data_IF_530774491328
#
_entry.id   IF_530774491328
#
_cell.length_a   1.000
_cell.length_b   1.000
_cell.length_c   1.000
_cell.angle_alpha   90.00
_cell.angle_beta   90.00
_cell.angle_gamma   90.00
#
_symmetry.space_group_name_H-M   'P 1'
#
loop_
_entity.id
_entity.type
_entity.pdbx_description
1 polymer ?
#
# COMPACT_ATOMS: atom_id res chain seq x y z
N UNK A 1 21.74 -11.12 -37.13
CA UNK A 1 21.56 -10.48 -35.24
C UNK A 1 20.98 -11.68 -34.68
N UNK A 2 20.94 -12.86 -34.63
CA UNK A 2 19.80 -13.81 -34.28
C UNK A 2 20.77 -14.65 -33.12
N UNK A 3 22.12 -14.59 -33.53
CA UNK A 3 23.03 -15.11 -32.64
C UNK A 3 22.59 -15.04 -31.20
N UNK A 4 22.71 -14.00 -30.59
CA UNK A 4 22.53 -13.35 -29.22
C UNK A 4 20.57 -14.13 -28.73
N UNK A 5 20.46 -14.05 -29.52
CA UNK A 5 18.41 -14.87 -29.08
C UNK A 5 18.79 -16.38 -29.33
N UNK A 6 19.10 -17.07 -30.17
CA UNK A 6 19.38 -18.20 -30.07
C UNK A 6 19.99 -18.92 -28.34
N UNK A 7 21.45 -18.39 -28.72
CA UNK A 7 22.04 -18.33 -27.12
C UNK A 7 21.26 -18.28 -25.81
N UNK A 8 20.29 -17.43 -26.18
CA UNK A 8 19.54 -16.92 -24.80
C UNK A 8 18.21 -18.12 -24.61
N UNK A 9 17.80 -18.72 -26.18
CA UNK A 9 16.93 -19.64 -25.86
C UNK A 9 17.39 -21.02 -25.53
N UNK A 10 18.53 -21.18 -26.24
CA UNK A 10 19.62 -22.72 -25.62
C UNK A 10 19.71 -22.55 -23.91
N UNK A 11 20.21 -21.80 -23.36
CA UNK A 11 20.50 -21.70 -21.75
C UNK A 11 19.29 -22.14 -21.41
N UNK A 12 17.90 -21.17 -21.64
CA UNK A 12 16.49 -21.34 -21.06
C UNK A 12 15.92 -22.79 -20.71
N UNK A 13 16.63 -23.39 -22.32
CA UNK A 13 15.94 -24.41 -22.49
C UNK A 13 17.05 -25.78 -21.49
N UNK A 14 18.05 -25.47 -21.59
CA UNK A 14 18.83 -25.84 -20.67
C UNK A 14 18.73 -25.63 -19.11
N UNK A 15 18.55 -24.64 -18.42
CA UNK A 15 17.90 -24.55 -17.16
C UNK A 15 16.67 -25.10 -17.14
N UNK A 16 15.45 -25.42 -18.13
CA UNK A 16 14.32 -26.28 -17.72
C UNK A 16 14.30 -27.49 -18.01
N UNK A 17 15.40 -28.13 -18.54
CA UNK A 17 15.66 -29.47 -17.76
C UNK A 17 16.54 -29.71 -16.98
N UNK A 18 17.46 -28.39 -16.09
CA UNK A 18 18.07 -28.79 -14.88
C UNK A 18 17.30 -28.74 -13.87
N UNK A 19 16.30 -27.53 -13.79
CA UNK A 19 15.84 -26.95 -12.67
C UNK A 19 14.37 -27.09 -12.85
N UNK A 20 13.70 -27.21 -11.48
CA UNK A 20 12.45 -27.82 -11.59
C UNK A 20 11.26 -26.50 -11.84
N UNK A 21 10.05 -26.85 -12.36
CA UNK A 21 9.14 -25.83 -12.88
C UNK A 21 8.92 -24.64 -11.38
N UNK A 22 9.08 -23.63 -11.72
CA UNK A 22 8.55 -22.73 -10.63
C UNK A 22 7.51 -21.66 -11.38
N UNK A 23 6.34 -21.97 -11.35
CA UNK A 23 5.22 -21.12 -11.70
C UNK A 23 5.59 -19.59 -11.16
N UNK A 24 5.08 -18.76 -11.89
CA UNK A 24 5.26 -17.22 -11.58
C UNK A 24 4.19 -16.74 -11.90
N UNK A 25 2.90 -17.74 -12.18
CA UNK A 25 1.57 -17.13 -12.26
C UNK A 25 1.41 -16.93 -10.49
N UNK A 26 -0.26 -16.03 -10.53
CA UNK A 26 -0.52 -15.71 -8.96
C UNK A 26 -1.25 -17.21 -8.39
N UNK A 27 -2.34 -17.49 -9.09
CA UNK A 27 -3.02 -18.53 -9.16
C UNK A 27 -2.20 -19.96 -9.60
N UNK A 28 -2.43 -20.87 -8.33
CA UNK A 28 -1.85 -22.18 -9.05
C UNK A 28 -3.26 -23.31 -9.37
N UNK A 29 -3.49 -24.23 -9.84
CA UNK A 29 -4.26 -24.82 -9.89
C UNK A 29 -4.09 -25.99 -9.22
N UNK A 30 -5.46 -26.56 -8.53
CA UNK A 30 -5.26 -27.75 -7.79
C UNK A 30 -6.18 -28.67 -7.30
N UNK A 31 -6.53 -29.88 -6.97
CA UNK A 31 -7.83 -30.17 -6.61
C UNK A 31 -7.95 -30.46 -5.46
N UNK A 32 -9.49 -30.34 -4.71
CA UNK A 32 -9.53 -30.11 -3.30
C UNK A 32 -11.13 -31.32 -3.13
N UNK A 33 -11.05 -32.42 -2.78
CA UNK A 33 -12.14 -33.25 -2.66
C UNK A 33 -13.06 -33.44 -3.57
N UNK A 34 -11.86 -33.59 -4.75
CA UNK A 34 -12.61 -33.69 -5.87
C UNK A 34 -12.95 -32.90 -6.79
N UNK A 35 -12.97 -31.16 -6.49
CA UNK A 35 -13.79 -30.49 -6.89
C UNK A 35 -11.96 -29.10 -7.78
N UNK A 36 -12.37 -29.18 -8.48
CA UNK A 36 -10.95 -28.11 -9.10
C UNK A 36 -10.98 -26.87 -8.76
N UNK A 37 -9.55 -26.67 -7.88
CA UNK A 37 -9.60 -25.48 -7.06
C UNK A 37 -8.67 -24.18 -7.63
N UNK A 38 -7.99 -23.80 -7.11
CA UNK A 38 -7.20 -22.64 -7.40
C UNK A 38 -6.84 -22.12 -5.39
N UNK A 39 -5.06 -22.25 -5.83
CA UNK A 39 -4.59 -21.37 -4.54
C UNK A 39 -3.33 -20.57 -5.13
N UNK A 40 -3.19 -19.63 -4.18
CA UNK A 40 -2.16 -18.65 -3.82
C UNK A 40 -0.59 -19.59 -4.25
N UNK A 41 0.60 -18.58 -4.88
CA UNK A 41 1.62 -19.10 -5.58
C UNK A 41 2.33 -18.62 -4.08
N UNK A 42 2.83 -18.91 -3.02
CA UNK A 42 3.73 -18.32 -2.03
C UNK A 42 4.74 -17.61 -2.33
N UNK A 43 5.42 -18.02 -3.95
CA UNK A 43 6.62 -17.40 -4.71
C UNK A 43 6.09 -16.44 -5.88
N UNK A 44 5.08 -16.25 -5.72
CA UNK A 44 4.80 -15.10 -6.68
C UNK A 44 5.38 -13.61 -7.19
N UNK A 45 6.00 -13.86 -5.90
CA UNK A 45 6.38 -12.10 -5.66
C UNK A 45 8.18 -12.35 -5.90
N UNK A 46 8.63 -13.58 -6.12
CA UNK A 46 10.04 -13.67 -6.35
C UNK A 46 11.10 -13.01 -7.14
N UNK A 47 10.08 -12.59 -8.76
CA UNK A 47 10.73 -12.15 -9.45
C UNK A 47 11.12 -10.20 -9.13
N UNK A 48 9.91 -9.67 -8.20
CA UNK A 48 10.11 -8.66 -8.12
C UNK A 48 11.23 -8.44 -6.80
N UNK A 49 11.16 -8.83 -5.95
CA UNK A 49 11.70 -8.68 -4.52
C UNK A 49 13.35 -9.64 -4.36
N UNK A 50 13.50 -10.40 -5.49
CA UNK A 50 14.78 -11.70 -5.40
C UNK A 50 14.65 -12.17 -3.99
N UNK A 51 15.19 -13.27 -3.90
CA UNK A 51 15.28 -14.49 -3.38
C UNK A 51 15.06 -14.11 -1.66
N UNK A 52 14.86 -14.36 -0.63
CA UNK A 52 15.00 -14.22 0.79
C UNK A 52 13.87 -13.06 1.08
N UNK A 53 13.68 -12.32 -0.05
CA UNK A 53 13.06 -11.02 0.42
C UNK A 53 11.52 -10.99 0.59
N UNK A 54 11.10 -12.35 -0.81
CA UNK A 54 9.40 -12.04 -1.13
C UNK A 54 9.04 -12.23 0.10
N UNK A 55 7.61 -12.00 -0.48
CA UNK A 55 6.11 -11.63 0.29
C UNK A 55 5.76 -12.58 -0.21
N UNK A 56 4.92 -13.25 0.81
CA UNK A 56 3.45 -14.76 0.52
C UNK A 56 2.26 -13.80 0.34
N UNK A 57 1.38 -14.12 -0.91
CA UNK A 57 -0.42 -13.74 -0.34
C UNK A 57 -0.57 -14.73 0.86
N UNK A 58 -1.90 -14.09 1.07
CA UNK A 58 -2.47 -14.86 2.29
C UNK A 58 -2.73 -16.39 1.46
N UNK A 59 -3.12 -17.41 2.24
CA UNK A 59 -3.91 -18.43 2.08
C UNK A 59 -4.70 -18.52 1.33
N UNK A 60 -4.82 -19.21 0.13
CA UNK A 60 -6.44 -18.76 -0.53
C UNK A 60 -6.82 -19.77 -1.33
N UNK A 61 -7.75 -20.95 -0.74
CA UNK A 61 -8.50 -22.06 -1.56
C UNK A 61 -9.82 -21.74 -2.13
N UNK A 62 -9.87 -21.35 -3.52
CA UNK A 62 -11.31 -20.65 -4.02
C UNK A 62 -11.47 -21.54 -5.27
N UNK A 63 -12.56 -22.11 -5.47
CA UNK A 63 -13.26 -23.21 -6.75
C UNK A 63 -12.70 -22.56 -8.07
N UNK A 64 -12.44 -23.02 -9.16
CA UNK A 64 -12.06 -22.51 -10.40
C UNK A 64 -13.08 -22.01 -11.09
N UNK A 65 -13.91 -22.68 -10.72
CA UNK A 65 -15.29 -22.16 -11.57
C UNK A 65 -16.26 -21.91 -10.57
N UNK A 66 -16.55 -20.64 -11.00
CA UNK A 66 -17.72 -19.71 -9.94
C UNK A 66 -19.38 -20.58 -9.72
N UNK A 67 -19.42 -20.60 -8.09
CA UNK A 67 -20.69 -21.54 -7.94
C UNK A 67 -21.53 -20.58 -8.53
N UNK A 68 -23.07 -21.48 -9.16
CA UNK A 68 -24.24 -20.47 -9.81
C UNK A 68 -24.89 -19.30 -8.36
N UNK A 69 -24.95 -18.58 -9.20
CA UNK A 69 -25.76 -17.47 -8.19
C UNK A 69 -24.40 -16.92 -6.94
N UNK A 70 -23.29 -17.60 -6.79
CA UNK A 70 -22.35 -16.50 -6.34
C UNK A 70 -22.14 -14.91 -6.69
N UNK A 71 -21.29 -14.49 -5.37
CA UNK A 71 -21.07 -13.23 -5.73
C UNK A 71 -19.75 -13.30 -5.55
N UNK A 72 -18.97 -12.81 -6.42
CA UNK A 72 -17.18 -12.94 -6.14
C UNK A 72 -16.36 -11.48 -6.23
N UNK A 73 -16.36 -11.53 -5.45
CA UNK A 73 -15.28 -9.65 -5.48
C UNK A 73 -14.05 -10.04 -4.82
N UNK A 74 -13.17 -9.12 -5.85
CA UNK A 74 -11.81 -9.52 -5.34
C UNK A 74 -11.41 -8.84 -5.18
N UNK A 75 -10.54 -8.29 -3.71
CA UNK A 75 -9.78 -7.04 -3.34
C UNK A 75 -8.38 -7.14 -3.66
N UNK A 76 -7.50 -5.82 -4.04
CA UNK A 76 -6.60 -5.87 -4.77
C UNK A 76 -5.78 -4.76 -3.97
N UNK A 77 -4.39 -5.08 -3.60
CA UNK A 77 -3.33 -3.93 -2.53
C UNK A 77 -2.50 -4.55 -2.13
N UNK A 78 -2.48 -3.70 -1.15
CA UNK A 78 -1.04 -3.83 -0.71
C UNK A 78 -0.96 -4.20 0.82
N UNK A 79 -0.16 -4.05 1.63
CA UNK A 79 -0.45 -4.67 2.98
C UNK A 79 -1.25 -3.92 3.75
N UNK A 80 -1.76 -2.68 3.72
CA UNK A 80 -2.92 -2.02 4.35
C UNK A 80 -4.75 -2.55 3.61
N UNK A 81 -4.56 -3.09 2.82
CA UNK A 81 -5.87 -4.37 1.99
C UNK A 81 -5.37 -5.20 2.50
N UNK A 82 -4.47 -5.83 2.65
CA UNK A 82 -4.23 -7.43 3.30
C UNK A 82 -4.77 -7.68 4.59
N UNK A 83 -4.97 -5.81 5.03
CA UNK A 83 -4.97 -6.01 6.77
C UNK A 83 -4.14 -5.86 7.51
N UNK A 84 -3.03 -6.13 7.29
CA UNK A 84 -2.05 -5.72 8.20
C UNK A 84 -2.29 -4.93 9.68
N UNK A 85 -1.86 -5.24 11.00
CA UNK A 85 -1.40 -6.74 11.39
C UNK A 85 -1.60 -7.82 11.01
N UNK A 86 -3.33 -7.79 11.24
CA UNK A 86 -4.32 -9.12 11.49
C UNK A 86 -5.18 -9.09 10.66
N UNK A 87 -4.81 -9.89 8.92
CA UNK A 87 -5.71 -10.04 7.91
C UNK A 87 -6.92 -10.54 8.16
N UNK A 88 -7.30 -11.08 9.04
CA UNK A 88 -8.56 -11.84 9.82
C UNK A 88 -9.70 -11.04 9.68
N UNK A 89 -8.86 -9.40 10.30
CA UNK A 89 -10.28 -8.42 10.72
C UNK A 89 -10.22 -6.98 9.18
N UNK A 90 -9.25 -7.61 8.54
CA UNK A 90 -9.29 -6.80 7.04
C UNK A 90 -10.50 -5.80 7.02
N UNK A 91 -10.60 -5.28 6.21
CA UNK A 91 -11.67 -4.44 5.55
C UNK A 91 -12.66 -5.28 4.55
N UNK A 92 -11.80 -6.15 4.05
CA UNK A 92 -12.27 -7.38 2.93
C UNK A 92 -13.39 -8.16 3.62
N UNK A 93 -12.41 -8.68 4.80
CA UNK A 93 -13.29 -9.87 5.96
C UNK A 93 -14.54 -9.14 6.61
N UNK A 94 -14.51 -7.29 6.87
CA UNK A 94 -15.75 -6.84 7.24
C UNK A 94 -16.68 -6.89 5.88
N UNK A 95 -16.55 -6.33 5.08
CA UNK A 95 -16.92 -6.08 3.82
C UNK A 95 -17.74 -7.25 3.43
N UNK A 96 -17.00 -8.25 3.59
CA UNK A 96 -17.90 -10.00 3.62
C UNK A 96 -18.57 -10.47 4.65
N UNK A 97 -18.90 -9.82 5.62
CA UNK A 97 -19.67 -10.06 6.65
C UNK A 97 -21.07 -8.89 6.20
N UNK A 98 -20.55 -7.52 5.93
CA UNK A 98 -21.65 -6.88 5.47
C UNK A 98 -22.83 -7.75 4.41
N UNK A 99 -22.20 -8.19 3.90
CA UNK A 99 -22.65 -8.37 2.03
C UNK A 99 -23.57 -10.02 2.73
N UNK A 100 -23.04 -10.48 3.49
CA UNK A 100 -23.34 -12.09 3.97
C UNK A 100 -24.74 -11.73 4.55
N UNK A 101 -25.46 -10.43 5.30
CA UNK A 101 -26.28 -10.18 6.01
C UNK A 101 -27.44 -9.73 4.81
N UNK A 102 -27.03 -9.22 3.99
CA UNK A 102 -28.22 -8.54 3.31
C UNK A 102 -28.07 -9.15 2.02
N UNK A 103 -27.49 -10.32 1.91
CA UNK A 103 -27.46 -11.45 0.62
C UNK A 103 -27.69 -12.62 1.09
N UNK A 104 -28.95 -12.84 1.50
CA UNK A 104 -29.54 -14.16 2.22
C UNK A 104 -29.58 -15.03 0.75
N UNK A 105 -29.08 -16.38 0.97
CA UNK A 105 -29.27 -17.70 0.35
C UNK A 105 -28.25 -17.93 -0.89
N UNK A 106 -27.28 -16.56 -1.02
CA UNK A 106 -26.29 -16.79 -2.00
C UNK A 106 -24.62 -16.75 -1.41
N UNK A 107 -23.99 -17.36 -1.90
CA UNK A 107 -22.63 -17.67 -1.74
C UNK A 107 -21.91 -16.09 -1.66
N UNK A 108 -21.38 -15.40 -0.88
CA UNK A 108 -20.91 -14.01 -0.83
C UNK A 108 -19.10 -14.84 -1.05
N UNK A 109 -18.31 -14.93 -1.73
CA UNK A 109 -16.77 -14.63 -1.67
C UNK A 109 -16.14 -13.57 -2.19
N UNK A 110 -15.51 -13.01 -0.43
CA UNK A 110 -15.03 -11.71 -1.04
C UNK A 110 -13.37 -12.24 -0.47
N UNK A 111 -12.63 -11.95 -1.66
CA UNK A 111 -11.24 -12.87 -1.86
C UNK A 111 -10.15 -11.96 -1.54
N UNK A 112 -9.28 -12.08 -1.13
CA UNK A 112 -7.85 -10.22 -0.55
C UNK A 112 -7.00 -11.08 -1.13
N UNK A 113 -6.46 -10.44 -2.19
CA UNK A 113 -5.23 -10.52 -3.15
C UNK A 113 -4.45 -10.15 -3.02
N UNK A 114 -4.30 -9.04 -1.51
CA UNK A 114 -3.69 -7.99 -1.13
C UNK A 114 -2.10 -8.71 -0.61
N UNK A 115 -0.95 -7.94 -0.43
CA UNK A 115 0.22 -8.43 -0.45
C UNK A 115 1.17 -7.92 0.43
N UNK A 116 1.78 -7.55 1.28
CA UNK A 116 2.83 -6.74 1.82
C UNK A 116 3.49 -6.25 0.97
N UNK A 117 4.08 -4.62 0.83
CA UNK A 117 5.27 -4.14 0.30
C UNK A 117 5.11 -4.18 -1.15
N UNK A 118 4.23 -4.72 -2.01
CA UNK A 118 3.65 -4.78 -3.73
C UNK A 118 3.45 -3.50 -3.85
N UNK A 119 3.44 -2.59 -4.81
CA UNK A 119 2.91 -2.00 -5.92
C UNK A 119 2.13 -2.36 -7.10
N UNK A 120 1.81 -0.99 -7.76
CA UNK A 120 1.18 -1.43 -9.47
C UNK A 120 1.72 -1.94 -9.72
N UNK A 121 3.52 -2.05 -9.96
CA UNK A 121 3.90 -3.39 -11.04
C UNK A 121 3.71 -4.66 -10.46
N UNK A 122 3.15 -4.97 -9.60
CA UNK A 122 2.57 -6.92 -9.11
C UNK A 122 0.78 -6.68 -9.02
N UNK A 123 0.41 -5.61 -8.75
CA UNK A 123 -1.14 -5.73 -8.64
C UNK A 123 -2.01 -5.81 -9.80
N UNK A 124 -1.15 -5.51 -11.21
CA UNK A 124 -1.29 -5.45 -12.86
C UNK A 124 -1.63 -7.11 -13.13
N UNK A 125 -0.60 -7.89 -12.66
CA UNK A 125 -0.40 -8.94 -13.08
C UNK A 125 -1.26 -9.79 -12.10
N UNK A 126 -1.24 -9.26 -10.94
CA UNK A 126 -2.85 -10.05 -10.43
C UNK A 126 -4.21 -10.14 -10.56
N UNK A 127 -4.43 -8.46 -11.60
CA UNK A 127 -5.67 -8.24 -11.63
C UNK A 127 -5.96 -8.95 -12.95
N UNK A 128 -4.79 -9.00 -13.99
CA UNK A 128 -5.04 -10.10 -14.61
C UNK A 128 -4.80 -11.12 -14.98
N UNK A 129 -4.68 -11.93 -13.93
CA UNK A 129 -5.13 -13.57 -13.85
C UNK A 129 -6.44 -13.97 -12.73
N UNK A 130 -6.75 -12.62 -12.25
CA UNK A 130 -7.99 -12.20 -11.38
C UNK A 130 -9.07 -12.26 -11.82
N UNK A 131 -9.01 -11.36 -13.08
CA UNK A 131 -10.71 -11.71 -14.42
C UNK A 131 -10.63 -13.14 -14.66
N UNK A 132 -9.92 -13.80 -14.77
CA UNK A 132 -9.78 -15.09 -15.25
C UNK A 132 -10.79 -15.59 -14.33
N UNK A 133 -10.91 -15.95 -13.01
CA UNK A 133 -11.71 -16.38 -12.20
C UNK A 133 -13.39 -15.71 -12.03
N UNK A 134 -13.60 -15.31 -13.21
CA UNK A 134 -15.16 -14.19 -13.39
C UNK A 134 -15.76 -13.86 -11.89
N UNK A 135 -14.97 -12.92 -11.34
CA UNK A 135 -15.45 -11.52 -10.53
C UNK A 135 -16.40 -10.88 -11.14
N UNK A 136 -17.20 -10.78 -10.02
CA UNK A 136 -18.50 -9.65 -9.73
C UNK A 136 -17.87 -7.77 -10.17
N UNK A 137 -17.00 -7.83 -9.57
CA UNK A 137 -16.36 -6.68 -8.94
C UNK A 137 -14.99 -6.66 -8.88
N UNK A 138 -13.94 -6.28 -9.34
CA UNK A 138 -12.68 -5.74 -9.08
C UNK A 138 -12.66 -4.65 -7.87
N UNK A 139 -12.29 -4.96 -6.59
CA UNK A 139 -11.52 -3.49 -5.75
C UNK A 139 -10.50 -3.32 -5.30
N UNK A 140 -10.32 -2.03 -6.01
CA UNK A 140 -8.18 -1.80 -5.88
C UNK A 140 -8.19 -0.68 -4.55
N UNK A 141 -7.20 -0.82 -3.49
CA UNK A 141 -7.05 0.08 -2.62
C UNK A 141 -5.09 -0.15 -2.60
N UNK A 142 -4.56 0.96 -3.30
CA UNK A 142 -3.39 0.97 -3.77
C UNK A 142 -2.77 2.56 -3.97
N UNK A 143 -1.27 2.59 -3.29
CA UNK A 143 -0.76 3.51 -3.68
C UNK A 143 0.30 3.69 -2.23
N UNK A 144 0.12 3.50 -1.61
CA UNK A 144 1.63 3.15 -0.42
C UNK A 144 2.58 3.23 -0.53
N UNK A 145 2.83 2.13 -0.95
CA UNK A 145 4.15 1.55 -1.80
C UNK A 145 4.97 1.89 -3.02
N UNK A 146 4.16 2.93 -3.78
CA UNK A 146 4.41 3.47 -5.09
C UNK A 146 5.97 3.93 -5.37
N UNK A 147 6.51 4.41 -3.91
CA UNK A 147 8.21 5.11 -3.78
C UNK A 147 8.63 3.95 -3.41
N UNK A 148 8.32 3.00 -2.51
CA UNK A 148 8.92 1.78 -1.82
C UNK A 148 9.51 0.51 -2.40
N UNK A 149 7.98 0.34 -2.89
CA UNK A 149 7.73 -1.03 -3.27
C UNK A 149 8.99 -1.53 -4.71
N UNK A 150 8.73 -2.46 -5.42
CA UNK A 150 9.66 -2.90 -6.37
C UNK A 150 9.84 -1.98 -7.63
N UNK A 151 10.89 -1.64 -7.76
CA UNK A 151 11.23 -0.59 -9.32
C UNK A 151 10.65 1.00 -9.09
N UNK A 152 10.14 1.16 -7.55
CA UNK A 152 10.23 2.55 -7.03
C UNK A 152 11.46 3.51 -6.89
N UNK A 153 11.40 4.84 -6.48
CA UNK A 153 12.70 5.91 -6.69
C UNK A 153 13.00 5.72 -4.76
N UNK A 154 12.72 4.77 -4.13
CA UNK A 154 13.00 5.10 -2.59
C UNK A 154 13.32 3.38 -2.34
N UNK A 155 13.35 2.12 -3.03
CA UNK A 155 13.34 1.07 -3.19
C UNK A 155 14.61 0.33 -2.68
N UNK A 156 14.27 -0.83 -1.69
CA UNK A 156 15.63 -1.66 -1.65
C UNK A 156 15.69 -3.12 -2.48
N UNK A 157 14.20 -2.83 -3.19
CA UNK A 157 13.72 -4.31 -3.71
C UNK A 157 14.64 -4.44 -5.62
N UNK A 158 14.29 -4.50 -6.45
CA UNK A 158 14.32 -4.03 -7.95
C UNK A 158 14.66 -2.85 -8.42
N UNK A 159 15.38 -2.33 -8.70
CA UNK A 159 16.11 -0.81 -8.71
C UNK A 159 14.88 -0.12 -9.65
N UNK A 160 14.41 1.10 -9.18
CA UNK A 160 13.91 1.72 -10.46
C UNK A 160 14.91 1.78 -12.04
N UNK A 161 13.89 1.61 -13.17
CA UNK A 161 14.33 1.72 -14.35
C UNK A 161 14.11 2.86 -15.08
N UNK A 162 14.99 3.53 -16.22
CA UNK A 162 14.89 4.94 -16.87
C UNK A 162 13.11 4.49 -17.28
N UNK A 163 12.67 3.68 -17.97
CA UNK A 163 11.55 3.19 -18.91
C UNK A 163 10.60 2.05 -18.80
N UNK A 164 9.84 2.15 -18.97
CA UNK A 164 8.73 1.08 -18.66
C UNK A 164 8.82 -0.13 -19.73
N UNK A 165 9.50 -0.15 -20.68
CA UNK A 165 10.06 -1.31 -21.28
C UNK A 165 11.31 -2.15 -20.70
N UNK A 166 11.89 -1.26 -20.06
CA UNK A 166 13.11 -1.83 -19.48
C UNK A 166 12.85 -2.57 -18.28
N UNK A 167 11.94 -1.93 -17.51
CA UNK A 167 11.10 -2.53 -16.20
C UNK A 167 10.78 -3.83 -17.05
N UNK A 168 9.70 -3.40 -17.55
CA UNK A 168 9.14 -5.44 -18.48
C UNK A 168 9.62 -5.96 -18.76
N UNK A 169 10.83 -6.04 -19.41
CA UNK A 169 11.64 -6.58 -19.99
C UNK A 169 12.89 -7.33 -18.54
N UNK A 170 13.56 -6.50 -17.81
CA UNK A 170 13.80 -7.02 -16.42
C UNK A 170 12.99 -8.00 -15.83
N UNK A 171 11.63 -7.88 -15.49
CA UNK A 171 10.77 -8.72 -15.25
C UNK A 171 10.59 -9.56 -15.66
N UNK A 172 10.44 -10.11 -16.85
CA UNK A 172 10.20 -10.68 -17.65
C UNK A 172 11.48 -11.90 -17.80
N UNK A 173 12.50 -11.34 -17.44
CA UNK A 173 14.37 -12.04 -17.46
C UNK A 173 14.10 -12.68 -16.17
N UNK A 174 13.50 -11.53 -15.19
CA UNK A 174 13.52 -12.46 -13.79
C UNK A 174 12.44 -13.69 -13.25
N UNK A 175 12.05 -13.84 -14.41
CA UNK A 175 10.65 -15.09 -14.78
C UNK A 175 11.76 -16.24 -15.23
N UNK A 176 12.17 -16.03 -16.03
CA UNK A 176 13.13 -16.93 -16.60
C UNK A 176 13.87 -18.09 -15.75
N UNK A 177 14.20 -19.40 -15.92
CA UNK A 177 14.66 -20.19 -15.33
C UNK A 177 16.43 -20.22 -15.38
N UNK A 178 16.62 -19.80 -16.95
CA UNK A 178 18.36 -19.26 -16.53
C UNK A 178 18.35 -17.93 -15.67
N UNK A 179 17.20 -17.00 -15.07
CA UNK A 179 17.52 -16.09 -14.21
C UNK A 179 18.07 -17.08 -12.88
N UNK A 180 16.81 -17.53 -12.82
CA UNK A 180 16.80 -18.24 -11.40
C UNK A 180 18.22 -19.23 -11.09
N UNK A 181 19.04 -19.22 -12.35
CA UNK A 181 19.80 -20.34 -12.20
C UNK A 181 20.59 -19.68 -11.89
N UNK A 182 21.05 -18.28 -12.65
CA UNK A 182 21.94 -17.15 -12.17
C UNK A 182 22.19 -16.91 -10.84
N UNK A 183 20.93 -16.73 -10.01
CA UNK A 183 20.71 -16.56 -8.85
C UNK A 183 21.49 -17.42 -7.98
N UNK A 184 21.04 -18.82 -8.14
CA UNK A 184 21.93 -20.09 -6.93
C UNK A 184 23.40 -19.89 -7.08
N UNK A 185 23.94 -19.28 -8.71
CA UNK A 185 24.96 -19.68 -8.67
C UNK A 185 25.84 -18.31 -8.05
N UNK A 186 25.11 -17.36 -7.87
CA UNK A 186 25.43 -15.91 -7.67
C UNK A 186 25.50 -16.08 -5.77
N UNK A 187 24.12 -17.41 -5.16
CA UNK A 187 24.12 -17.58 -3.75
C UNK A 187 25.68 -18.45 -3.79
N UNK A 188 25.74 -19.29 -4.37
CA UNK A 188 26.58 -20.12 -3.69
C UNK A 188 28.33 -19.45 -4.27
N UNK A 189 28.46 -18.46 -4.90
CA UNK A 189 29.87 -17.84 -4.97
C UNK A 189 30.12 -17.25 -3.80
N UNK A 190 28.54 -16.29 -3.61
CA UNK A 190 29.05 -15.48 -2.27
C UNK A 190 29.03 -16.23 -0.75
N UNK A 191 29.23 -17.40 -0.57
CA UNK A 191 29.09 -18.42 0.75
C UNK A 191 27.90 -18.61 0.99
N UNK A 192 26.83 -18.36 0.64
CA UNK A 192 26.05 -19.10 1.18
C UNK A 192 24.87 -17.59 1.69
N UNK A 193 25.20 -16.49 2.18
CA UNK A 193 24.72 -15.50 2.48
C UNK A 193 23.04 -15.30 1.61
N UNK A 194 21.86 -15.08 2.21
CA UNK A 194 20.34 -15.17 1.19
C UNK A 194 20.56 -13.42 1.93
N UNK A 195 19.75 -12.68 1.82
CA UNK A 195 19.22 -11.35 2.14
C UNK A 195 17.77 -11.92 3.02
N UNK A 196 17.81 -11.35 3.86
CA UNK A 196 16.56 -11.39 4.86
C UNK A 196 16.15 -10.37 5.47
N UNK A 197 14.56 -10.23 4.97
CA UNK A 197 13.83 -9.42 5.50
C UNK A 197 13.88 -8.72 7.18
N UNK A 198 14.45 -7.41 7.26
CA UNK A 198 14.46 -6.78 8.47
C UNK A 198 13.54 -5.54 9.07
N UNK A 199 12.41 -6.10 8.30
CA UNK A 199 11.18 -4.63 8.02
C UNK A 199 12.06 -3.59 7.49
N UNK A 200 11.19 -2.38 8.09
CA UNK A 200 11.37 -1.11 7.37
C UNK A 200 12.48 -0.39 7.50
N UNK A 201 13.54 -1.06 8.10
CA UNK A 201 14.72 -0.40 8.78
C UNK A 201 15.40 -0.63 7.41
N UNK A 202 15.73 -1.56 6.77
CA UNK A 202 16.23 -1.34 5.36
C UNK A 202 16.11 -0.28 4.72
N UNK A 203 15.09 0.36 4.65
CA UNK A 203 15.25 1.70 3.60
C UNK A 203 15.74 2.98 4.39
N UNK A 204 16.67 2.92 5.68
CA UNK A 204 17.03 4.15 5.64
C UNK A 204 17.71 5.19 5.09
N UNK A 205 18.22 4.23 4.44
CA UNK A 205 19.32 4.99 3.31
C UNK A 205 18.81 5.13 1.81
N UNK A 206 17.40 5.30 1.99
CA UNK A 206 16.93 5.21 0.62
C UNK A 206 15.55 6.50 0.95
N UNK A 207 16.57 7.90 1.04
CA UNK A 207 15.71 8.74 1.46
C UNK A 207 15.25 9.12 -0.33
N UNK A 208 14.13 9.80 -0.22
CA UNK A 208 13.59 9.90 -1.64
C UNK A 208 12.83 11.86 -1.48
N UNK A 209 13.34 12.59 -1.30
CA UNK A 209 13.23 14.13 -1.28
C UNK A 209 11.95 14.48 -2.27
N UNK A 210 11.39 15.58 -2.19
CA UNK A 210 9.95 16.05 -2.36
C UNK A 210 10.14 16.34 -3.88
N UNK A 211 11.33 16.98 -4.58
CA UNK A 211 12.06 17.05 -5.54
C UNK A 211 12.60 16.35 -6.54
N UNK A 212 12.68 14.95 -6.10
CA UNK A 212 13.29 14.34 -7.05
C UNK A 212 12.88 13.56 -8.31
N UNK A 213 13.80 13.69 -9.47
CA UNK A 213 12.69 13.50 -10.60
C UNK A 213 12.40 11.86 -10.67
N UNK A 214 12.52 10.92 -10.05
CA UNK A 214 12.69 9.68 -9.79
C UNK A 214 10.96 10.01 -9.22
N UNK A 215 10.61 10.63 -8.37
CA UNK A 215 8.91 10.72 -8.41
C UNK A 215 7.97 11.17 -9.53
N UNK A 216 8.74 11.94 -10.39
CA UNK A 216 7.88 12.20 -11.69
C UNK A 216 8.02 10.99 -12.86
N UNK A 217 8.62 10.32 -12.98
CA UNK A 217 8.83 8.83 -13.40
C UNK A 217 8.03 7.99 -12.91
N UNK A 218 7.80 7.77 -11.34
CA UNK A 218 7.28 7.06 -10.90
C UNK A 218 5.80 7.37 -11.16
N UNK A 219 5.34 8.81 -11.09
CA UNK A 219 3.79 8.91 -11.44
C UNK A 219 3.41 8.77 -13.12
N UNK A 220 4.40 8.93 -13.95
CA UNK A 220 4.48 8.69 -15.45
C UNK A 220 4.02 6.56 -15.62
N UNK A 221 4.49 5.97 -14.51
CA UNK A 221 4.79 4.59 -15.07
C UNK A 221 3.09 4.17 -13.81
N UNK A 222 2.87 4.77 -12.90
CA UNK A 222 1.79 4.46 -12.38
C UNK A 222 0.46 4.27 -13.28
N UNK A 223 0.31 5.70 -13.96
CA UNK A 223 -0.55 5.81 -15.07
C UNK A 223 -0.59 4.27 -16.04
N UNK A 224 0.41 4.44 -16.32
CA UNK A 224 0.71 2.61 -17.23
C UNK A 224 0.10 1.78 -16.25
N UNK A 225 0.86 1.28 -15.86
CA UNK A 225 0.06 0.59 -14.30
C UNK A 225 -1.52 0.34 -14.33
N UNK A 226 -2.46 1.58 -14.09
CA UNK A 226 -3.65 1.33 -13.63
C UNK A 226 -4.19 1.21 -14.64
N UNK A 227 -3.60 1.62 -16.09
CA UNK A 227 -4.23 1.06 -17.48
C UNK A 227 -4.24 -0.34 -17.21
N UNK A 228 -3.41 -1.09 -16.85
CA UNK A 228 -2.53 -2.28 -16.83
C UNK A 228 -3.77 -3.21 -15.68
N UNK A 229 -4.10 -2.97 -14.75
CA UNK A 229 -4.86 -3.14 -13.72
C UNK A 229 -6.43 -2.86 -14.34
N UNK A 230 -6.99 -1.92 -14.73
CA UNK A 230 -8.40 -1.71 -15.14
C UNK A 230 -8.58 -2.48 -16.67
N UNK A 231 -7.86 -2.02 -17.55
CA UNK A 231 -8.36 -2.93 -18.56
C UNK A 231 -8.34 -4.65 -19.13
N UNK A 232 -7.80 -5.15 -18.06
CA UNK A 232 -8.49 -6.52 -18.29
C UNK A 232 -9.59 -7.20 -17.67
N UNK A 233 -10.22 -6.47 -16.91
CA UNK A 233 -11.36 -6.48 -16.26
C UNK A 233 -12.60 -5.43 -17.63
N UNK A 234 -11.93 -4.26 -17.41
CA UNK A 234 -13.21 -3.73 -18.48
C UNK A 234 -13.37 -4.14 -20.08
N UNK A 235 -12.03 -4.76 -20.35
CA UNK A 235 -12.26 -5.53 -21.69
C UNK A 235 -13.48 -6.91 -21.54
N UNK A 236 -13.58 -7.54 -20.60
CA UNK A 236 -14.96 -8.31 -19.68
C UNK A 236 -16.04 -7.73 -19.22
N UNK A 237 -16.50 -6.30 -19.17
CA UNK A 237 -17.33 -5.72 -18.27
C UNK A 237 -17.76 -6.24 -17.45
N UNK A 238 -16.49 -6.35 -16.81
CA UNK A 238 -16.31 -6.60 -15.01
C UNK A 238 -15.70 -4.90 -14.76
N UNK A 239 -16.86 -4.49 -13.63
CA UNK A 239 -16.29 -3.35 -13.18
C UNK A 239 -15.27 -3.60 -12.05
N UNK A 240 -14.86 -2.21 -11.90
CA UNK A 240 -13.04 -2.09 -11.14
C UNK A 240 -14.29 -0.46 -10.13
N UNK A 241 -13.57 -0.72 -8.95
CA UNK A 241 -13.68 0.21 -8.12
C UNK A 241 -12.29 0.59 -7.44
N UNK A 242 -11.75 1.72 -7.99
CA UNK A 242 -10.20 2.27 -7.75
C UNK A 242 -11.06 2.91 -6.04
N UNK A 243 -9.89 2.46 -5.37
CA UNK A 243 -10.26 3.23 -3.27
C UNK A 243 -8.86 4.09 -3.27
N UNK A 244 -9.13 5.06 -2.78
CA UNK A 244 -7.92 6.25 -2.29
C UNK A 244 -7.65 5.59 -1.08
N UNK A 245 -6.10 5.07 -0.83
CA UNK A 245 -5.94 4.95 0.07
C UNK A 245 -4.92 6.31 1.73
N UNK A 246 -6.06 6.26 2.57
CA UNK A 246 -5.56 7.10 3.29
C UNK A 246 -4.38 6.75 4.51
N UNK A 247 -4.32 7.93 5.08
CA UNK A 247 -3.04 7.69 5.86
C UNK A 247 -3.30 8.57 7.66
N UNK A 248 -2.34 8.18 8.81
CA UNK A 248 -2.60 8.86 9.64
C UNK A 248 -1.62 10.15 9.64
N UNK A 249 -2.67 11.35 9.25
CA UNK A 249 -1.70 12.83 9.17
C UNK A 249 -1.62 13.31 10.46
N UNK A 250 -2.48 13.41 11.37
CA UNK A 250 -2.87 14.22 12.62
C UNK A 250 -1.59 13.57 13.68
N UNK A 251 -1.59 12.09 13.88
CA UNK A 251 -0.56 11.77 15.28
C UNK A 251 0.30 11.13 14.73
N UNK A 252 0.88 10.94 13.42
CA UNK A 252 2.57 10.02 13.02
C UNK A 252 3.00 10.87 11.99
N UNK A 253 3.74 11.47 12.99
CA UNK A 253 5.28 12.10 12.53
C UNK A 253 6.33 11.46 11.04
N UNK A 254 6.68 12.66 10.70
CA UNK A 254 7.60 12.05 9.47
C UNK A 254 8.61 10.59 9.91
N UNK A 255 8.71 10.16 8.95
CA UNK A 255 9.72 8.84 9.15
C UNK A 255 11.01 9.43 8.82
N UNK A 256 11.23 10.63 7.84
CA UNK A 256 12.51 11.21 7.83
C UNK A 256 12.03 12.38 7.32
N UNK A 257 12.58 13.45 8.41
CA UNK A 257 12.97 14.65 8.29
C UNK A 257 13.94 15.16 7.14
N UNK A 258 13.89 15.85 6.21
CA UNK A 258 14.74 15.74 5.17
C UNK A 258 14.52 17.05 4.43
N UNK A 259 14.97 18.16 4.72
CA UNK A 259 15.41 19.61 4.17
C UNK A 259 15.36 20.02 2.56
N UNK A 260 15.69 20.78 2.40
CA UNK A 260 15.92 21.35 0.94
C UNK A 260 17.40 21.04 0.78
N UNK A 261 17.76 21.11 -0.27
CA UNK A 261 19.69 20.11 -0.64
C UNK A 261 20.55 20.99 -0.50
N UNK A 262 20.53 22.85 -0.57
CA UNK A 262 21.64 23.63 -0.76
C UNK A 262 21.05 24.73 0.53
N UNK A 263 20.90 24.03 2.24
CA UNK A 263 20.91 25.42 3.14
C UNK A 263 22.47 25.13 3.46
N UNK A 264 23.58 26.41 3.56
CA UNK A 264 24.02 26.52 4.44
C UNK A 264 24.15 25.77 6.08
N UNK A 265 25.26 25.36 6.21
CA UNK A 265 25.42 25.08 7.34
C UNK A 265 25.09 26.06 8.57
N UNK A 266 25.13 27.29 8.81
CA UNK A 266 24.69 28.19 9.58
C UNK A 266 23.14 28.32 9.77
N UNK A 267 22.64 28.03 8.94
CA UNK A 267 21.13 28.15 8.31
C UNK A 267 20.11 26.06 8.58
N UNK A 268 21.65 25.69 8.72
CA UNK A 268 20.90 24.37 9.37
C UNK A 268 20.91 24.26 10.68
N UNK A 269 21.93 25.05 11.57
CA UNK A 269 22.31 25.06 12.11
C UNK A 269 20.99 26.10 12.99
N UNK A 270 20.78 27.40 12.67
CA UNK A 270 19.63 28.16 12.93
C UNK A 270 18.03 27.25 13.23
N UNK A 271 17.91 26.84 11.90
CA UNK A 271 16.88 25.56 11.99
C UNK A 271 16.69 25.23 12.88
N UNK A 272 17.74 23.99 12.90
CA UNK A 272 17.33 22.83 14.52
C UNK A 272 17.17 23.45 15.58
N UNK A 273 18.09 24.57 15.62
CA UNK A 273 17.49 25.70 17.45
C UNK A 273 16.85 26.10 17.36
N UNK A 274 15.73 26.67 16.16
CA UNK A 274 14.42 26.88 16.46
C UNK A 274 13.55 26.25 15.91
N UNK A 275 13.38 24.83 15.72
CA UNK A 275 12.78 23.42 15.65
C UNK A 275 12.63 23.09 17.10
N UNK A 276 13.71 23.19 17.87
CA UNK A 276 14.27 22.52 19.33
C UNK A 276 13.37 23.88 20.34
N UNK A 277 13.79 24.88 19.83
CA UNK A 277 12.75 25.84 20.86
C UNK A 277 11.31 26.07 20.64
N UNK A 278 10.79 25.62 19.64
CA UNK A 278 9.64 25.09 19.40
C UNK A 278 8.74 24.05 20.10
N UNK A 279 9.34 23.12 20.06
CA UNK A 279 9.61 21.93 20.46
C UNK A 279 9.12 21.67 22.38
N UNK A 280 10.33 22.85 22.40
CA UNK A 280 9.92 22.91 23.89
C UNK A 280 9.25 24.17 24.82
N UNK A 281 8.85 24.80 24.12
CA UNK A 281 7.38 26.04 24.19
C UNK A 281 6.65 25.35 23.82
N UNK A 282 5.99 24.24 23.15
CA UNK A 282 5.44 23.06 22.47
C UNK A 282 4.97 22.52 24.10
N UNK A 283 6.15 21.77 24.66
CA UNK A 283 6.05 20.81 25.49
C UNK A 283 5.46 21.70 27.26
N UNK A 284 5.69 22.88 27.14
CA UNK A 284 5.17 23.37 28.50
C UNK A 284 3.93 24.13 28.25
N UNK A 285 3.37 24.13 26.95
CA UNK A 285 2.25 24.90 26.38
C UNK A 285 2.34 26.35 26.54
N UNK A 286 3.14 26.75 25.66
CA UNK A 286 3.32 27.66 25.52
C UNK A 286 3.10 27.70 23.87
N UNK A 287 1.79 27.81 23.65
CA UNK A 287 1.36 28.15 21.96
C UNK A 287 1.76 28.99 21.01
N UNK A 288 2.05 30.30 21.76
CA UNK A 288 2.39 31.29 21.34
C UNK A 288 4.27 31.32 20.83
N UNK A 289 5.15 31.24 21.88
CA UNK A 289 6.13 30.84 22.00
C UNK A 289 6.16 30.11 20.52
N UNK A 290 5.87 28.52 20.90
CA UNK A 290 5.77 27.57 19.91
C UNK A 290 5.60 27.68 18.45
N UNK A 291 4.88 28.40 18.17
CA UNK A 291 4.19 29.15 16.77
C UNK A 291 5.31 30.29 16.37
N UNK A 292 5.61 31.08 17.18
CA UNK A 292 6.79 31.87 16.62
C UNK A 292 8.02 31.13 16.19
N UNK A 293 8.58 30.26 17.34
CA UNK A 293 9.63 29.21 16.89
C UNK A 293 9.26 28.56 15.72
N UNK A 294 8.53 28.26 15.75
CA UNK A 294 8.05 26.85 14.43
C UNK A 294 7.86 27.37 12.97
N UNK A 295 7.45 28.71 12.89
CA UNK A 295 7.52 29.59 11.48
C UNK A 295 8.76 30.11 11.17
N UNK A 296 9.85 30.38 11.94
CA UNK A 296 10.99 30.65 11.52
C UNK A 296 11.55 29.78 11.23
N UNK A 297 11.67 28.39 12.13
CA UNK A 297 12.02 27.25 11.42
C UNK A 297 11.52 26.94 9.78
N UNK A 298 10.59 27.06 9.52
CA UNK A 298 9.50 26.63 8.71
C UNK A 298 10.11 28.19 7.49
N UNK A 299 10.24 28.97 7.61
CA UNK A 299 11.37 29.81 6.97
C UNK A 299 12.25 30.00 6.45
N UNK A 300 13.26 29.38 7.37
CA UNK A 300 14.55 28.81 7.37
C UNK A 300 15.03 27.97 6.08
N UNK A 301 13.60 26.56 6.10
CA UNK A 301 13.94 25.45 5.45
C UNK A 301 12.35 25.33 5.26
N UNK A 302 11.63 25.33 4.21
CA UNK A 302 10.13 24.94 4.48
C UNK A 302 10.11 23.37 3.23
N UNK A 303 10.81 22.83 3.11
CA UNK A 303 10.89 21.54 2.27
C UNK A 303 11.16 20.65 3.97
N UNK A 304 11.29 21.03 4.73
CA UNK A 304 11.89 19.78 5.99
C UNK A 304 10.38 19.26 6.69
N UNK A 305 10.01 18.27 6.28
CA UNK A 305 9.09 17.75 6.50
C UNK A 305 8.47 17.49 8.51
N UNK A 306 10.02 17.70 8.91
CA UNK A 306 9.49 17.91 10.93
C UNK A 306 8.96 19.25 10.94
N UNK A 307 9.63 20.00 10.50
CA UNK A 307 8.87 21.24 11.05
C UNK A 307 7.22 21.43 10.58
N UNK A 308 7.18 20.99 8.90
CA UNK A 308 5.73 21.30 9.04
C UNK A 308 4.87 20.10 9.61
N UNK A 309 5.40 19.29 10.12
CA UNK A 309 4.44 18.11 11.25
C UNK A 309 4.16 19.23 12.70
N UNK A 310 5.47 20.02 13.21
CA UNK A 310 5.21 20.50 14.20
C UNK A 310 4.27 21.83 14.40
N UNK A 311 4.22 22.71 12.81
CA UNK A 311 3.75 23.87 12.31
C UNK A 311 2.13 22.87 12.73
N UNK A 312 2.02 21.84 12.12
CA UNK A 312 0.59 21.69 11.94
C UNK A 312 -0.08 21.13 13.18
N UNK A 313 0.73 20.39 14.27
CA UNK A 313 -0.07 20.41 15.33
C UNK A 313 -0.05 21.84 16.34
N UNK A 314 0.93 22.46 15.89
CA UNK A 314 0.31 24.01 16.87
C UNK A 314 -0.79 24.35 16.28
N UNK A 315 -0.78 24.84 15.24
CA UNK A 315 -1.85 25.40 14.57
C UNK A 315 -3.03 25.08 14.85
N UNK A 316 -3.15 23.13 15.12
CA UNK A 316 -4.75 22.53 15.10
C UNK A 316 -4.83 23.10 16.64
N UNK A 317 -3.55 22.96 17.54
CA UNK A 317 -3.86 23.38 18.90
C UNK A 317 -4.63 24.84 18.80
N UNK A 318 -4.24 25.54 17.77
CA UNK A 318 -4.43 26.95 18.16
C UNK A 318 -5.88 26.94 18.03
N UNK A 319 -6.45 25.95 17.47
CA UNK A 319 -7.97 26.23 16.67
C UNK A 319 -7.68 26.68 14.91
N UNK A 320 -6.75 26.74 14.59
CA UNK A 320 -6.65 26.85 13.23
C UNK A 320 -6.47 25.65 12.11
N UNK A 321 -7.82 24.83 11.85
CA UNK A 321 -7.81 23.72 11.39
C UNK A 321 -7.20 23.83 9.76
N UNK A 322 -7.65 25.00 9.18
CA UNK A 322 -6.92 25.06 7.92
C UNK A 322 -6.18 25.09 7.22
N UNK A 323 -5.07 25.83 8.34
CA UNK A 323 -3.70 25.82 8.28
C UNK A 323 -2.96 24.76 8.88
N UNK A 324 -3.41 24.17 9.28
CA UNK A 324 -3.32 22.32 10.28
C UNK A 324 -2.90 21.66 9.17
N UNK A 325 -4.09 21.53 8.36
CA UNK A 325 -4.60 20.27 7.48
C UNK A 325 -3.55 20.38 6.44
N UNK A 326 -3.14 21.92 6.21
CA UNK A 326 -2.30 21.98 4.56
C UNK A 326 -0.70 21.84 5.26
N UNK A 327 -0.22 21.97 6.45
CA UNK A 327 0.78 21.95 7.01
C UNK A 327 0.88 20.28 7.08
N UNK A 328 0.17 19.41 7.83
CA UNK A 328 0.17 17.72 7.82
C UNK A 328 0.35 17.63 6.44
N UNK A 329 -0.37 17.93 5.26
CA UNK A 329 -0.28 17.39 3.95
C UNK A 329 1.23 18.17 3.32
N UNK A 330 1.95 18.92 3.77
CA UNK A 330 2.99 19.89 3.20
C UNK A 330 4.03 18.29 4.46
N UNK A 331 3.83 17.90 5.31
CA UNK A 331 4.86 16.93 6.12
C UNK A 331 4.95 15.33 5.19
N UNK A 332 3.72 14.95 4.92
CA UNK A 332 4.05 13.81 4.20
C UNK A 332 4.53 14.34 2.81
N UNK A 333 4.41 15.01 2.22
CA UNK A 333 4.28 15.26 1.21
C UNK A 333 6.32 15.21 0.81
N UNK A 334 6.45 16.03 2.05
CA UNK A 334 8.12 16.04 2.42
C UNK A 334 9.08 14.98 2.87
N UNK A 335 8.20 14.08 3.63
CA UNK A 335 8.60 13.04 3.99
C UNK A 335 9.53 11.81 2.91
N UNK A 336 10.84 11.64 3.83
CA UNK A 336 12.58 11.81 3.48
C UNK A 336 11.72 9.87 3.12
N UNK A 337 11.12 9.54 3.95
CA UNK A 337 10.50 8.03 3.67
C UNK A 337 9.39 7.93 3.51
N UNK A 338 9.09 7.90 1.99
CA UNK A 338 7.56 7.96 1.02
C UNK A 338 6.71 6.72 1.50
N UNK A 339 6.23 6.08 2.70
CA UNK A 339 5.60 5.19 3.07
C UNK A 339 4.31 5.50 2.51
N UNK A 340 3.86 6.83 3.01
CA UNK A 340 2.11 7.29 2.76
C UNK A 340 1.67 7.77 1.51
N UNK A 341 0.68 7.97 1.11
CA UNK A 341 0.33 8.41 -0.07
C UNK A 341 -0.14 9.89 -0.19
N UNK A 342 0.87 10.39 -0.96
CA UNK A 342 0.59 12.06 -1.06
C UNK A 342 -0.83 12.54 -1.95
N UNK A 343 -1.11 14.11 -1.86
CA UNK A 343 -1.76 14.44 -3.13
C UNK A 343 -1.94 14.10 -4.51
N UNK A 344 -0.92 13.86 -4.42
CA UNK A 344 -0.71 13.63 -6.47
C UNK A 344 -1.01 12.02 -6.49
N UNK A 345 -0.28 11.14 -5.41
CA UNK A 345 -1.11 10.10 -5.73
C UNK A 345 -2.51 9.82 -5.93
N UNK A 346 -3.25 10.45 -5.03
CA UNK A 346 -4.62 10.44 -4.84
C UNK A 346 -5.42 11.15 -5.91
N UNK A 347 -4.71 12.16 -6.41
CA UNK A 347 -5.07 12.51 -7.80
C UNK A 347 -5.20 11.65 -8.68
N UNK A 348 -4.13 11.33 -8.90
CA UNK A 348 -4.10 10.21 -10.25
C UNK A 348 -4.75 9.03 -10.10
N UNK A 349 -5.43 8.42 -8.95
CA UNK A 349 -6.48 7.50 -8.67
C UNK A 349 -7.68 8.41 -8.56
N UNK A 350 -8.44 9.28 -8.55
CA UNK A 350 -9.29 10.09 -9.28
C UNK A 350 -9.59 10.53 -10.30
N UNK A 351 -8.14 11.23 -11.21
CA UNK A 351 -8.35 10.88 -12.06
C UNK A 351 -8.51 10.03 -13.41
N UNK A 352 -8.20 8.56 -13.27
CA UNK A 352 -8.32 7.70 -13.60
C UNK A 352 -9.48 7.00 -13.81
N UNK A 353 -10.57 6.91 -12.85
CA UNK A 353 -11.54 6.70 -12.64
C UNK A 353 -12.38 7.18 -13.67
N UNK A 354 -11.98 9.15 -13.73
CA UNK A 354 -12.74 10.46 -14.17
C UNK A 354 -12.72 9.51 -15.72
N UNK A 355 -11.93 9.45 -16.11
CA UNK A 355 -11.34 8.96 -17.84
C UNK A 355 -11.08 7.79 -17.93
N UNK A 356 -12.20 6.66 -17.70
CA UNK A 356 -11.75 5.49 -17.94
C UNK A 356 -13.30 4.54 -17.39
N UNK A 357 -14.27 4.74 -18.83
CA UNK A 357 -15.82 4.05 -18.58
C UNK A 357 -15.65 2.73 -18.00
N UNK A 358 -16.32 2.40 -16.59
CA UNK A 358 -16.44 1.24 -16.50
C UNK A 358 -15.51 1.23 -15.04
N UNK A 359 -14.61 2.05 -14.54
CA UNK A 359 -14.04 2.26 -13.44
C UNK A 359 -14.51 3.40 -12.61
N UNK A 360 -15.10 3.01 -11.68
CA UNK A 360 -15.24 3.99 -10.46
C UNK A 360 -14.18 4.33 -9.26
N UNK A 361 -14.67 5.29 -8.43
CA UNK A 361 -13.30 5.76 -7.49
C UNK A 361 -14.43 6.30 -6.45
N UNK A 362 -13.75 5.70 -5.04
CA UNK A 362 -14.45 5.67 -3.36
C UNK A 362 -12.80 6.36 -3.27
N UNK A 363 -13.50 7.67 -2.82
CA UNK A 363 -12.29 8.47 -2.28
C UNK A 363 -12.49 8.61 -0.20
N UNK A 364 -11.77 6.86 -0.40
CA UNK A 364 -11.73 6.43 0.99
C UNK A 364 -11.26 7.82 2.04
N UNK A 365 -9.79 8.44 1.68
CA UNK A 365 -8.91 9.15 2.09
C UNK A 365 -9.94 10.28 2.56
N UNK A 366 -10.96 10.68 2.31
CA UNK A 366 -11.92 11.82 1.95
C UNK A 366 -12.81 11.70 3.01
N UNK A 367 -13.42 10.28 2.79
CA UNK A 367 -14.41 9.90 3.99
C UNK A 367 -13.80 9.63 5.23
N UNK A 368 -12.38 9.05 5.11
CA UNK A 368 -12.46 9.25 6.22
C UNK A 368 -11.68 10.34 7.22
N UNK A 369 -11.57 11.62 6.59
CA UNK A 369 -10.91 12.94 6.92
C UNK A 369 -12.26 13.62 7.16
N UNK A 370 -12.99 13.18 6.44
CA UNK A 370 -14.93 13.91 6.71
C UNK A 370 -15.35 13.36 8.52
N UNK A 371 -14.83 12.16 8.35
CA UNK A 371 -15.64 11.57 10.05
C UNK A 371 -14.88 11.72 10.98
N UNK A 372 -13.52 11.92 11.30
CA UNK A 372 -12.24 12.81 11.88
C UNK A 372 -12.65 13.72 12.62
N UNK A 373 -12.01 13.69 13.90
CA UNK A 373 -11.93 14.98 14.51
C UNK A 373 -11.08 16.11 13.79
N UNK A 374 -11.41 16.94 13.91
CA UNK A 374 -10.87 18.10 12.91
C UNK A 374 -10.91 17.98 11.56
N UNK A 375 -11.61 17.09 10.93
CA UNK A 375 -11.39 16.86 9.56
C UNK A 375 -10.01 16.13 9.45
N UNK A 376 -9.50 15.66 10.13
CA UNK A 376 -8.60 15.26 9.64
C UNK A 376 -8.05 13.85 10.30
N UNK A 377 -7.71 12.53 10.00
CA UNK A 377 -7.59 11.28 9.60
C UNK A 377 -6.26 11.20 10.42
N UNK A 378 -6.46 10.50 12.13
CA UNK A 378 -5.48 10.33 13.36
C UNK A 378 -5.54 8.79 13.48
N UNK A 379 -4.85 8.47 14.79
CA UNK A 379 -4.87 7.08 15.38
C UNK A 379 -6.22 6.56 15.75
N UNK A 380 -7.53 7.63 15.25
CA UNK A 380 -9.06 6.35 15.59
C UNK A 380 -8.81 5.39 14.39
N UNK A 381 -8.51 5.51 13.27
CA UNK A 381 -8.50 4.76 12.02
C UNK A 381 -7.52 4.18 11.61
N UNK A 382 -6.33 4.44 12.01
CA UNK A 382 -4.87 4.01 11.96
C UNK A 382 -4.13 3.59 13.17
N UNK A 383 -3.56 2.40 12.93
CA UNK A 383 -2.43 2.06 13.85
C UNK A 383 -1.30 2.62 14.22
N UNK A 384 -0.53 3.22 12.16
CA UNK A 384 0.51 3.88 12.45
C UNK A 384 0.01 4.68 11.02
N UNK A 385 1.23 4.82 9.98
CA UNK A 385 1.05 6.01 9.44
C UNK A 385 -0.13 5.42 8.50
N UNK A 386 -0.25 4.34 8.39
CA UNK A 386 -1.03 3.94 6.93
C UNK A 386 -2.00 2.56 7.15
N UNK A 387 -1.43 1.65 8.42
CA UNK A 387 -2.57 0.62 8.40
C UNK A 387 -3.84 0.90 9.57
N UNK A 388 -4.73 0.32 8.88
CA UNK A 388 -6.23 0.48 9.49
C UNK A 388 -6.46 -0.12 10.69
N UNK A 389 -6.62 0.51 11.98
CA UNK A 389 -7.46 0.25 13.03
C UNK A 389 -8.72 -1.08 12.54
N UNK A 390 -9.16 -1.82 13.27
CA UNK A 390 -10.33 -2.44 13.54
C UNK A 390 -11.64 -1.46 13.04
N UNK A 391 -11.61 -0.10 13.33
CA UNK A 391 -12.62 0.52 12.89
C UNK A 391 -12.19 1.57 11.52
N UNK A 392 -10.89 1.56 11.23
CA UNK A 392 -10.62 1.87 10.13
C UNK A 392 -10.86 0.79 8.78
N UNK A 393 -10.92 0.17 8.98
CA UNK A 393 -11.76 -1.13 8.14
C UNK A 393 -12.80 -1.21 7.89
N UNK A 394 -13.33 -0.81 9.02
CA UNK A 394 -14.97 -0.55 8.94
C UNK A 394 -15.17 0.28 8.05
N UNK A 395 -14.93 1.51 8.46
CA UNK A 395 -15.42 2.85 7.38
C UNK A 395 -15.11 2.54 6.02
N UNK A 396 -13.70 1.70 5.74
CA UNK A 396 -13.08 1.23 4.61
C UNK A 396 -14.08 0.08 3.59
N UNK A 397 -14.68 -0.70 4.44
CA UNK A 397 -15.85 -1.86 4.35
C UNK A 397 -17.03 -1.24 3.92
N UNK A 398 -17.41 -0.28 4.66
CA UNK A 398 -18.79 0.65 4.28
C UNK A 398 -18.63 1.14 3.12
N UNK A 399 -17.56 2.07 2.80
CA UNK A 399 -17.81 2.92 1.67
C UNK A 399 -17.34 1.91 0.39
N UNK A 400 -16.44 0.50 0.71
CA UNK A 400 -16.92 -0.36 -0.84
C UNK A 400 -18.38 -1.10 -0.65
N UNK A 401 -18.97 -0.88 0.42
CA UNK A 401 -20.02 -1.68 0.61
C UNK A 401 -21.06 -0.83 -0.17
N UNK A 402 -21.32 0.64 -0.35
CA UNK A 402 -22.44 1.54 -0.74
C UNK A 402 -21.31 1.43 -2.60
N UNK A 403 -20.45 1.43 -3.04
CA UNK A 403 -19.95 1.43 -3.98
C UNK A 403 -20.81 0.12 -4.58
N UNK A 404 -20.61 -1.00 -3.94
CA UNK A 404 -21.50 -2.30 -4.57
C UNK A 404 -23.11 -2.18 -4.69
N UNK A 405 -23.13 -1.23 -3.82
CA UNK A 405 -24.59 -1.05 -3.65
C UNK A 405 -25.11 -0.17 -5.10
N UNK A 406 -24.20 1.11 -5.51
CA UNK A 406 -24.22 1.63 -7.00
C UNK A 406 -24.30 1.03 -8.16
N UNK A 407 -22.94 -0.43 -7.78
CA UNK A 407 -23.12 -1.50 -8.93
C UNK A 407 -24.16 -2.38 -8.80
N UNK A 408 -24.66 -1.94 -8.25
CA UNK A 408 -26.71 -3.39 -8.18
C UNK A 408 -26.10 -4.78 -7.64
N UNK A 409 -24.85 -4.61 -6.89
CA UNK A 409 -24.09 -5.81 -6.29
C UNK A 409 -24.14 -5.77 -4.68
N UNK A 410 -25.34 -5.61 -4.15
CA UNK A 410 -25.58 -5.26 -3.08
C UNK A 410 -27.47 -4.41 -3.08
N UNK A 411 -28.24 -4.79 -2.17
CA UNK A 411 -29.65 -3.99 -2.28
C UNK A 411 -29.46 -3.15 -2.01
N UNK A 412 -30.08 -1.74 -2.37
CA UNK A 412 -30.03 -0.19 -2.81
C UNK A 412 -30.30 0.21 -0.99
N UNK A 413 -31.35 -0.47 -0.66
CA UNK A 413 -31.77 -0.67 0.74
C UNK A 413 -31.07 -0.57 1.85
N UNK A 414 -30.13 -1.59 1.20
CA UNK A 414 -29.61 -2.26 2.74
C UNK A 414 -28.70 -1.26 3.53
N UNK A 415 -28.20 -1.54 4.59
CA UNK A 415 -27.40 -0.52 5.61
C UNK A 415 -26.19 -1.78 5.93
N UNK A 416 -25.03 -1.06 5.83
CA UNK A 416 -23.85 -1.85 6.66
C UNK A 416 -24.06 -2.24 7.80
N UNK A 417 -24.32 -3.11 8.76
CA UNK A 417 -23.96 -3.30 10.03
C UNK A 417 -22.54 -2.69 11.05
N UNK A 418 -22.98 -2.28 12.11
CA UNK A 418 -22.63 -1.32 12.90
C UNK A 418 -21.03 -1.99 13.08
N UNK A 419 -19.89 -1.20 13.52
CA UNK A 419 -18.87 -1.90 13.96
C UNK A 419 -18.65 -3.19 14.93
N UNK A 420 -19.66 -2.84 15.97
CA UNK A 420 -19.82 -3.71 17.21
C UNK A 420 -20.83 -5.17 16.52
N UNK A 421 -21.37 -5.29 15.55
CA UNK A 421 -21.38 -6.00 15.25
C UNK A 421 -20.75 -7.00 13.99
N UNK A 422 -20.06 -6.54 13.34
CA UNK A 422 -19.14 -7.08 12.80
C UNK A 422 -18.47 -7.51 13.86
N UNK A 423 -17.74 -7.13 14.41
CA UNK A 423 -16.70 -7.34 15.85
C UNK A 423 -17.16 -8.50 16.72
N UNK A 424 -18.74 -8.60 16.76
CA UNK A 424 -19.28 -9.95 17.05
C UNK A 424 -18.97 -10.84 16.80
N UNK A 425 -19.64 -10.89 15.44
CA UNK A 425 -19.80 -11.78 14.10
C UNK A 425 -18.14 -12.09 13.33
N UNK A 426 -17.16 -11.54 13.76
CA UNK A 426 -15.66 -11.64 13.30
C UNK A 426 -15.12 -12.24 14.45
N UNK A 427 -15.97 -12.12 15.82
CA UNK A 427 -14.70 -12.68 17.35
C UNK A 427 -13.80 -11.81 17.19
N UNK A 428 -14.00 -10.49 16.90
CA UNK A 428 -13.47 -9.13 17.26
C UNK A 428 -13.36 -9.32 19.07
N UNK A 429 -11.82 -9.39 19.98
CA UNK A 429 -12.43 -9.05 21.32
C UNK A 429 -11.50 -8.51 22.17
N UNK A 430 -11.34 -8.08 22.79
CA UNK A 430 -10.71 -7.45 23.97
C UNK A 430 -8.72 -7.86 24.01
N UNK A 431 -9.02 -9.33 23.59
CA UNK A 431 -7.56 -10.07 23.64
C UNK A 431 -6.56 -9.84 21.83
N UNK A 432 -8.19 -9.93 20.89
CA UNK A 432 -7.42 -9.78 19.66
C UNK A 432 -6.72 -8.02 19.63
N UNK A 433 -7.59 -6.94 19.90
CA UNK A 433 -7.22 -5.47 20.04
C UNK A 433 -5.66 -5.69 20.61
N UNK A 434 -5.56 -6.61 21.65
CA UNK A 434 -4.39 -6.71 22.74
C UNK A 434 -3.14 -6.96 21.79
N UNK A 435 -3.33 -8.11 20.73
CA UNK A 435 -2.57 -8.83 20.43
C UNK A 435 -1.89 -7.61 18.63
N UNK A 436 -2.93 -6.80 18.30
CA UNK A 436 -2.61 -6.08 17.36
C UNK A 436 -2.16 -4.66 18.18
N UNK A 437 -2.30 -4.52 19.00
CA UNK A 437 -1.69 -3.36 19.68
C UNK A 437 -0.13 -3.47 20.20
N UNK A 438 0.38 -5.28 20.43
CA UNK A 438 1.41 -5.19 21.03
C UNK A 438 2.36 -5.54 19.84
N UNK A 439 1.46 -6.07 18.65
CA UNK A 439 2.33 -6.18 17.50
C UNK A 439 3.05 -4.55 17.08
N UNK A 440 1.88 -4.07 17.01
CA UNK A 440 2.29 -2.25 16.44
C UNK A 440 3.07 -1.82 17.76
N UNK A 441 3.20 -1.90 18.74
CA UNK A 441 3.74 -1.23 20.32
C UNK A 441 5.39 -1.95 19.60
N UNK A 442 5.52 -3.05 19.27
CA UNK A 442 7.04 -4.12 19.20
C UNK A 442 7.76 -3.45 17.46
N UNK A 443 6.62 -2.82 16.55
CA UNK A 443 7.05 -2.81 15.38
C UNK A 443 7.88 -0.93 15.50
N UNK A 444 6.92 -0.33 16.53
CA UNK A 444 7.05 0.88 16.66
C UNK A 444 8.39 1.19 17.50
N UNK A 445 9.44 -0.27 18.33
CA UNK A 445 10.14 0.57 18.91
C UNK A 445 11.61 -0.13 18.41
N UNK A 446 11.90 -0.43 16.83
CA UNK A 446 12.66 -0.44 15.42
C UNK A 446 12.38 0.81 14.77
N UNK A 447 13.70 0.89 14.26
CA UNK A 447 13.41 2.04 12.56
C UNK A 447 13.04 2.02 11.80
N UNK A 448 12.04 2.61 11.12
CA UNK A 448 12.26 4.33 11.13
C UNK A 448 11.95 4.53 12.46
N UNK A 449 10.71 4.11 12.60
CA UNK A 449 9.68 4.54 14.24
C UNK A 449 10.34 5.05 15.19
N UNK A 450 11.32 4.03 15.57
CA UNK A 450 12.04 4.61 16.45
C UNK A 450 13.07 6.09 16.65
N UNK A 451 12.93 6.47 15.50
CA UNK A 451 14.02 7.82 15.04
C UNK A 451 13.06 8.84 14.96
N UNK A 452 11.72 8.86 15.15
CA UNK A 452 10.68 10.17 14.69
C UNK A 452 10.59 11.07 16.13
N UNK A 453 10.32 12.21 15.47
CA UNK A 453 10.29 13.16 16.59
C UNK A 453 8.28 13.11 16.86
N UNK A 454 8.00 12.83 17.61
CA UNK A 454 6.65 12.76 18.25
C UNK A 454 6.36 13.59 19.09
#
# INVERSE_FOLDING_TARGET
MLGPVVILGLLELGARIALPEVSTQFFLRDTWQGEAVVRENPHFTRPFFGPGLERAPLPLLLPEAKPEGALRVFVLGESAAMGDPIPAFSFSRQLEVMLREVWQGRRVEVVNLGITAINSHLIRDIAREAVGLDPDVLLVYMGNNEVVGPYGPGTVFAPALRSSILTRLSIFLRRTRTYALMQQVGVWLRGGEEQRWRGMQMFLDRVVRYDDPGLTRMRKQIVLNLNAVTDPARERGIPVVLATPGANRREFAPLAGVGAREIGAATATAWTNKLVEAETDWAVGDLRGAWTAVEEAVALDADHADGQFLAGKIQLANGDQVNANEAFHLAVERDGLRFRPDRKMRALLLAHAENHAGVDVVDTAAQLDRIAPHGIAGGEFFYDHVHLTFEGHHQVAKAMFRALQNLGLAPPEAEPISAAACAEKLAWTALTELDAGEEMFLRKLAPPFSGQRN
#
